data_IF_165269546834
#
_entry.id   IF_165269546834
#
_cell.length_a   1.000
_cell.length_b   1.000
_cell.length_c   1.000
_cell.angle_alpha   90.00
_cell.angle_beta   90.00
_cell.angle_gamma   90.00
#
_symmetry.space_group_name_H-M   'P 1'
#
loop_
_entity.id
_entity.type
_entity.pdbx_description
1 polymer ?
#
# COMPACT_ATOMS: atom_id res chain seq x y z
N UNK A 1 -8.70 32.88 -30.88
CA UNK A 1 -7.95 32.33 -30.48
C UNK A 1 -8.30 31.12 -29.05
N UNK A 2 -8.74 30.62 -29.60
CA UNK A 2 -9.50 29.30 -28.28
C UNK A 2 -8.20 27.97 -28.21
N UNK A 3 -7.42 28.29 -27.22
CA UNK A 3 -6.35 27.00 -27.35
C UNK A 3 -7.38 26.11 -26.48
N UNK A 4 -7.57 25.03 -26.99
CA UNK A 4 -7.75 23.69 -26.73
C UNK A 4 -6.91 23.26 -25.72
N UNK A 5 -7.23 22.94 -25.02
CA UNK A 5 -6.62 22.33 -23.52
C UNK A 5 -6.43 20.61 -24.18
N UNK A 6 -5.21 20.02 -24.09
CA UNK A 6 -5.11 18.66 -25.20
C UNK A 6 -5.87 17.52 -24.20
N UNK A 7 -6.32 16.57 -24.53
CA UNK A 7 -7.36 15.70 -23.91
C UNK A 7 -6.62 14.63 -22.48
N UNK A 8 -7.22 15.01 -21.41
CA UNK A 8 -7.22 14.02 -20.39
C UNK A 8 -6.10 13.29 -20.39
N UNK A 9 -4.76 13.58 -19.50
CA UNK A 9 -4.10 12.69 -18.97
C UNK A 9 -4.74 12.99 -17.44
N UNK A 10 -5.89 13.40 -17.21
CA UNK A 10 -6.49 13.66 -15.22
C UNK A 10 -7.32 12.15 -15.14
N UNK A 11 -6.95 11.18 -15.68
CA UNK A 11 -7.25 9.78 -15.29
C UNK A 11 -5.90 8.40 -14.67
N UNK A 12 -4.93 9.19 -15.10
CA UNK A 12 -3.56 7.96 -15.31
C UNK A 12 -3.36 7.54 -13.84
N UNK A 13 -2.73 8.68 -13.46
CA UNK A 13 -2.27 8.76 -11.77
C UNK A 13 -3.44 7.77 -10.87
N UNK A 14 -4.59 8.08 -10.70
CA UNK A 14 -5.53 7.39 -9.49
C UNK A 14 -5.36 5.85 -9.72
N UNK A 15 -5.12 5.17 -11.14
CA UNK A 15 -4.57 3.69 -10.84
C UNK A 15 -3.81 3.28 -10.33
N UNK A 16 -2.24 4.40 -11.11
CA UNK A 16 -1.24 3.86 -9.92
C UNK A 16 -1.44 4.43 -8.62
N UNK A 17 -2.22 5.01 -8.17
CA UNK A 17 -1.95 5.30 -6.85
C UNK A 17 -2.85 4.19 -6.01
N UNK A 18 -4.13 4.47 -6.39
CA UNK A 18 -4.49 2.95 -6.11
C UNK A 18 -4.03 1.70 -6.02
N UNK A 19 -3.24 0.78 -7.18
CA UNK A 19 -2.37 -0.05 -7.39
C UNK A 19 -1.13 -0.29 -6.36
N UNK A 20 -0.90 1.01 -6.09
CA UNK A 20 0.54 1.28 -5.20
C UNK A 20 -0.17 0.71 -3.80
N UNK A 21 -1.06 1.44 -3.27
CA UNK A 21 -2.06 1.21 -1.75
C UNK A 21 -2.44 -0.01 -1.39
N UNK A 22 -2.70 -0.73 -2.01
CA UNK A 22 -3.95 -1.98 -2.08
C UNK A 22 -3.31 -2.55 -0.67
N UNK A 23 -4.26 -2.81 0.14
CA UNK A 23 -4.29 -3.15 1.54
C UNK A 23 -2.92 -4.32 1.84
N UNK A 24 -2.52 -4.96 1.16
CA UNK A 24 -1.30 -5.96 1.18
C UNK A 24 -0.38 -5.36 2.01
N UNK A 25 -0.34 -6.10 3.10
CA UNK A 25 1.36 -6.44 3.85
C UNK A 25 2.41 -6.36 2.77
N UNK A 26 2.34 -5.74 1.64
CA UNK A 26 3.85 -5.91 1.17
C UNK A 26 4.06 -4.31 0.34
N UNK A 27 5.55 -3.53 0.36
CA UNK A 27 5.67 -2.32 -0.47
C UNK A 27 5.02 -2.24 -1.33
N UNK A 28 4.79 -0.91 -1.54
CA UNK A 28 4.12 -0.11 -3.09
C UNK A 28 4.75 -0.86 -4.31
N UNK A 29 4.46 -1.16 -5.26
CA UNK A 29 4.79 -2.09 -6.41
C UNK A 29 5.89 -1.01 -7.32
N UNK A 30 6.84 -1.58 -7.10
CA UNK A 30 7.52 -0.69 -8.10
C UNK A 30 6.95 0.19 -9.28
N UNK A 31 6.54 -0.58 -10.89
CA UNK A 31 5.70 0.32 -11.48
C UNK A 31 4.80 0.86 -11.60
N UNK A 32 3.88 1.09 -10.43
CA UNK A 32 3.34 2.34 -9.91
C UNK A 32 3.83 3.59 -9.20
N UNK A 33 4.85 3.10 -8.30
CA UNK A 33 5.97 4.15 -7.95
C UNK A 33 6.78 4.89 -9.42
N UNK A 34 6.89 3.90 -10.32
CA UNK A 34 7.63 4.65 -11.61
C UNK A 34 6.91 5.57 -12.09
N UNK A 35 5.90 4.72 -12.34
CA UNK A 35 4.55 5.52 -13.31
C UNK A 35 4.28 7.14 -11.99
N UNK A 36 4.26 6.94 -11.06
CA UNK A 36 3.80 8.10 -9.67
C UNK A 36 4.83 9.66 -10.01
N UNK A 37 6.11 8.65 -9.80
CA UNK A 37 7.87 9.52 -10.03
C UNK A 37 7.50 10.18 -11.54
N UNK A 38 7.12 9.89 -12.33
CA UNK A 38 7.56 10.89 -13.52
C UNK A 38 5.97 11.80 -13.80
N UNK A 39 4.87 11.90 -13.00
CA UNK A 39 4.17 12.92 -12.51
C UNK A 39 5.00 14.05 -11.86
N UNK A 40 6.08 14.26 -11.29
CA UNK A 40 6.83 14.99 -10.63
C UNK A 40 7.66 15.80 -11.50
N UNK A 41 7.64 15.42 -12.51
CA UNK A 41 8.16 16.34 -13.57
C UNK A 41 7.26 17.01 -14.31
N UNK A 42 6.51 16.84 -14.24
CA UNK A 42 5.43 17.93 -14.74
C UNK A 42 5.17 19.08 -13.93
N UNK A 43 6.36 19.00 -12.58
CA UNK A 43 5.88 20.40 -11.38
C UNK A 43 5.03 20.20 -10.56
N UNK A 44 4.71 21.83 -10.26
CA UNK A 44 3.76 21.04 -9.28
C UNK A 44 2.10 20.70 -9.57
N UNK A 45 1.51 20.69 -10.82
CA UNK A 45 0.58 20.58 -11.31
C UNK A 45 0.04 19.25 -11.22
N UNK A 46 1.67 18.62 -11.16
CA UNK A 46 1.68 16.94 -11.77
C UNK A 46 1.37 16.45 -10.10
N UNK A 47 2.25 17.19 -8.79
CA UNK A 47 2.18 16.86 -7.91
C UNK A 47 0.84 17.02 -7.02
N UNK A 48 0.09 17.92 -7.75
CA UNK A 48 -1.47 18.34 -7.23
C UNK A 48 -2.22 17.42 -7.23
N UNK A 49 -2.09 17.19 -8.96
CA UNK A 49 -2.87 16.26 -9.31
C UNK A 49 -2.84 14.27 -8.20
N UNK A 50 -1.36 14.24 -8.36
CA UNK A 50 -1.43 13.04 -7.20
C UNK A 50 -1.98 13.20 -6.03
N UNK A 51 -1.93 14.18 -5.38
CA UNK A 51 -2.49 14.67 -4.63
C UNK A 51 -3.65 14.72 -4.22
N UNK A 52 -4.43 14.80 -5.21
CA UNK A 52 -6.01 14.81 -5.30
C UNK A 52 -6.37 13.48 -4.86
N UNK A 53 -5.76 12.36 -5.21
CA UNK A 53 -5.86 11.02 -5.24
C UNK A 53 -5.02 10.48 -3.51
N UNK A 54 -3.83 11.22 -3.31
CA UNK A 54 -3.30 10.48 -2.19
C UNK A 54 -4.15 11.05 -0.58
N UNK A 55 -5.06 12.45 -1.01
CA UNK A 55 -5.54 12.67 0.46
C UNK A 55 -7.08 11.72 0.61
N UNK A 56 -7.36 11.12 -0.02
CA UNK A 56 -8.62 10.18 -0.11
C UNK A 56 -8.05 8.81 0.82
N UNK A 57 -6.67 9.19 0.54
CA UNK A 57 -6.14 7.74 0.85
C UNK A 57 -5.50 7.52 1.93
N UNK A 58 -4.93 8.90 2.61
CA UNK A 58 -4.59 9.21 3.94
C UNK A 58 -5.83 9.26 4.91
N UNK A 59 -6.96 9.24 4.53
CA UNK A 59 -8.34 9.23 5.51
C UNK A 59 -8.60 7.58 5.03
N UNK A 60 -8.37 6.63 4.64
CA UNK A 60 -8.67 5.71 4.76
C UNK A 60 -8.35 5.01 6.30
N UNK A 61 -9.88 4.28 6.67
CA UNK A 61 -9.58 3.11 8.10
C UNK A 61 -8.23 2.20 7.90
N UNK A 62 -8.24 1.86 7.08
CA UNK A 62 -6.95 1.00 6.88
C UNK A 62 -5.52 1.54 7.01
N UNK A 63 -5.22 1.02 8.29
CA UNK A 63 -3.71 1.41 8.45
C UNK A 63 -2.75 1.29 7.35
N UNK A 64 -2.53 0.17 6.66
CA UNK A 64 -1.52 -0.21 5.60
C UNK A 64 -1.93 0.51 4.11
N UNK A 65 -3.32 1.04 3.82
CA UNK A 65 -3.30 1.88 3.00
C UNK A 65 -2.55 3.73 2.97
N UNK A 66 -2.74 3.56 4.24
CA UNK A 66 -1.99 5.16 4.81
C UNK A 66 -0.69 5.55 4.95
N UNK A 67 -0.75 3.97 5.44
CA UNK A 67 1.17 3.88 5.48
C UNK A 67 1.63 4.01 4.20
N UNK A 68 1.25 3.22 3.18
CA UNK A 68 1.80 2.81 1.84
C UNK A 68 1.62 4.54 0.83
N UNK A 69 0.41 5.21 1.73
CA UNK A 69 0.56 6.38 0.97
C UNK A 69 1.64 7.45 1.27
N UNK A 70 1.92 7.12 2.63
CA UNK A 70 2.86 8.23 3.02
C UNK A 70 4.44 7.75 2.82
N UNK A 71 4.88 6.59 2.55
CA UNK A 71 5.85 5.62 1.61
C UNK A 71 5.56 6.37 0.27
N UNK A 72 4.65 6.29 -0.39
CA UNK A 72 4.66 6.57 -1.85
C UNK A 72 4.80 8.27 -2.01
N UNK A 73 4.55 9.27 -0.69
CA UNK A 73 4.80 10.87 -0.77
C UNK A 73 6.59 11.14 -0.38
N UNK A 74 7.08 9.93 0.88
CA UNK A 74 8.14 10.09 0.91
C UNK A 74 9.31 9.41 -0.51
N UNK A 75 8.69 8.67 -1.35
CA UNK A 75 9.60 8.20 -2.62
C UNK A 75 9.53 9.32 -3.37
N UNK A 76 8.06 10.47 -3.65
CA UNK A 76 8.11 11.43 -4.72
C UNK A 76 9.02 12.72 -4.08
N UNK A 77 9.24 12.91 -2.57
CA UNK A 77 10.39 13.37 -2.01
C UNK A 77 11.89 12.92 -2.37
N UNK A 78 12.29 12.18 -2.35
CA UNK A 78 13.70 11.20 -2.65
C UNK A 78 13.88 10.94 -3.80
N UNK A 79 12.98 10.60 -4.63
CA UNK A 79 13.28 9.82 -6.03
C UNK A 79 12.39 10.81 -7.10
N UNK A 80 11.67 11.39 -6.83
CA UNK A 80 10.94 12.21 -7.72
C UNK A 80 11.90 13.74 -8.55
N UNK A 81 11.33 14.66 -8.77
CA UNK A 81 11.53 16.42 -9.02
C UNK A 81 12.40 16.25 -8.18
N UNK A 82 13.67 16.97 -7.90
CA UNK A 82 14.22 17.66 -6.61
C UNK A 82 13.33 19.21 -6.33
N UNK A 83 12.91 18.82 -5.03
CA UNK A 83 12.46 20.29 -4.38
C UNK A 83 10.37 20.41 -4.59
N UNK A 84 10.05 19.90 -5.98
CA UNK A 84 8.72 20.05 -6.24
C UNK A 84 8.03 19.41 -5.21
N UNK A 85 8.03 18.37 -5.16
CA UNK A 85 7.14 17.45 -3.67
C UNK A 85 7.06 18.02 -2.41
N UNK A 86 8.20 18.30 -1.90
CA UNK A 86 8.54 19.05 -1.01
C UNK A 86 8.36 20.35 -0.65
N UNK A 87 8.64 21.31 -1.49
CA UNK A 87 7.79 22.69 -1.65
C UNK A 87 5.88 22.31 -2.03
N UNK A 88 5.58 21.26 -2.31
CA UNK A 88 4.29 21.53 -2.66
C UNK A 88 3.61 21.07 -0.92
N UNK A 89 4.04 20.18 -0.56
CA UNK A 89 3.85 19.83 0.99
C UNK A 89 3.99 21.05 2.16
N UNK A 90 5.22 21.63 1.77
CA UNK A 90 5.54 22.86 2.53
C UNK A 90 4.98 23.82 2.61
N UNK A 91 4.38 24.19 1.93
CA UNK A 91 3.58 25.24 1.66
C UNK A 91 2.19 24.94 2.22
N UNK A 92 1.72 23.77 2.18
CA UNK A 92 0.36 23.80 3.44
C UNK A 92 0.77 21.97 3.92
N UNK A 93 1.15 21.99 5.22
CA UNK A 93 1.29 20.67 5.80
C UNK A 93 0.14 19.57 6.36
N UNK A 94 -0.99 20.68 6.44
CA UNK A 94 -2.08 19.75 6.49
C UNK A 94 -2.81 19.02 5.22
N UNK A 95 -2.00 18.81 3.74
CA UNK A 95 -1.91 17.81 2.95
C UNK A 95 -1.70 16.52 3.40
N UNK A 96 -0.70 16.22 4.50
CA UNK A 96 -0.73 15.23 5.01
C UNK A 96 -1.29 14.49 6.18
N UNK A 97 -2.19 15.21 6.65
CA UNK A 97 -3.27 15.04 7.68
C UNK A 97 -3.86 13.83 7.01
N UNK A 98 -3.42 12.80 8.51
CA UNK A 98 -4.10 11.70 8.43
C UNK A 98 -5.60 11.47 9.13
N UNK A 99 -6.38 10.19 8.77
CA UNK A 99 -7.51 10.41 10.52
C UNK A 99 -6.48 9.42 11.57
N UNK A 100 -7.31 9.86 12.43
CA UNK A 100 -7.06 9.23 14.02
C UNK A 100 -7.42 7.51 13.61
N UNK A 101 -6.19 6.83 13.53
CA UNK A 101 -6.57 5.36 13.75
C UNK A 101 -6.39 4.45 15.05
N UNK A 102 -7.54 4.02 15.65
CA UNK A 102 -7.55 2.78 17.06
C UNK A 102 -7.54 1.22 16.08
N UNK A 103 -6.11 1.03 16.23
CA UNK A 103 -5.97 -0.37 15.44
C UNK A 103 -6.86 -1.50 16.56
N UNK A 104 -7.96 -1.84 16.18
CA UNK A 104 -8.52 -2.77 16.27
C UNK A 104 -8.22 -4.33 15.96
N UNK A 105 -7.01 -4.61 15.47
CA UNK A 105 -6.58 -6.04 15.05
C UNK A 105 -5.87 -6.50 15.87
N UNK A 106 -5.48 -5.84 17.37
CA UNK A 106 -5.38 -6.94 18.61
C UNK A 106 -6.05 -8.14 19.17
N UNK A 107 -7.19 -8.70 18.34
CA UNK A 107 -7.72 -9.76 18.49
C UNK A 107 -7.30 -10.78 17.84
N UNK A 108 -6.63 -10.80 16.30
CA UNK A 108 -6.67 -11.87 15.69
C UNK A 108 -4.91 -12.49 15.82
N UNK A 109 -3.85 -11.53 16.06
CA UNK A 109 -2.72 -12.35 16.12
C UNK A 109 -2.81 -13.32 17.57
N UNK A 110 -3.93 -12.72 18.74
CA UNK A 110 -3.68 -13.71 20.32
C UNK A 110 -4.58 -15.22 19.93
N UNK A 111 -5.00 -15.31 19.39
CA UNK A 111 -5.87 -16.63 19.09
C UNK A 111 -5.59 -18.18 18.80
N UNK A 112 -3.89 -17.36 17.44
CA UNK A 112 -3.14 -18.71 16.65
C UNK A 112 -2.24 -19.56 17.45
N UNK A 113 -2.57 -19.11 18.67
CA UNK A 113 -1.30 -19.68 19.60
C UNK A 113 -1.51 -20.48 20.64
N UNK A 114 -2.95 -20.87 20.94
CA UNK A 114 -3.85 -21.28 22.14
C UNK A 114 -4.73 -22.77 21.53
N UNK A 115 -4.13 -23.50 20.37
CA UNK A 115 -4.49 -24.45 20.20
C UNK A 115 -3.25 -25.41 20.31
N UNK A 116 -2.77 -26.10 21.26
CA UNK A 116 -2.43 -27.65 21.50
C UNK A 116 -3.22 -28.67 21.07
N UNK A 117 -2.42 -29.48 20.50
CA UNK A 117 -3.62 -30.66 20.25
C UNK A 117 -3.71 -31.55 21.80
N UNK A 118 -5.24 -31.89 21.47
CA UNK A 118 -5.74 -32.72 22.74
C UNK A 118 -5.71 -33.59 22.55
N UNK A 119 -4.37 -34.29 23.54
CA UNK A 119 -4.66 -36.01 23.56
C UNK A 119 -5.12 -36.61 23.96
N UNK A 120 -6.59 -37.31 23.18
CA UNK A 120 -7.03 -38.62 23.96
C UNK A 120 -7.88 -39.86 23.09
N UNK A 121 -6.76 -40.82 22.82
CA UNK A 121 -6.80 -41.68 22.08
C UNK A 121 -6.13 -43.34 22.33
N UNK A 122 -6.58 -44.34 23.58
CA UNK A 122 -5.78 -44.98 23.30
C UNK A 122 -4.93 -46.02 22.68
N UNK A 123 -3.63 -46.13 22.86
CA UNK A 123 -2.61 -47.41 22.32
C UNK A 123 -3.59 -48.46 21.75
N UNK A 124 -3.53 -48.57 20.55
CA UNK A 124 -3.96 -50.10 20.39
C UNK A 124 -3.78 -50.87 18.68
N UNK A 125 -2.56 -51.42 18.83
CA UNK A 125 -2.53 -52.18 17.50
C UNK A 125 -2.06 -51.29 15.72
N UNK A 126 -0.65 -51.35 15.81
CA UNK A 126 0.36 -51.44 14.55
C UNK A 126 0.72 -52.64 14.50
N UNK A 127 -0.26 -53.39 13.73
CA UNK A 127 -0.02 -54.72 13.15
C UNK A 127 0.28 -54.73 11.88
N UNK A 128 1.80 -54.85 11.58
CA UNK A 128 2.46 -55.45 10.41
C UNK A 128 1.63 -55.36 9.26
N UNK A 129 1.85 -54.70 8.18
CA UNK A 129 1.68 -55.07 6.83
C UNK A 129 2.87 -54.04 5.72
N UNK A 130 3.72 -55.16 5.25
CA UNK A 130 4.77 -54.40 4.00
C UNK A 130 4.42 -54.40 3.08
N UNK A 131 4.38 -53.18 2.63
CA UNK A 131 4.69 -53.48 1.04
C UNK A 131 6.37 -52.99 0.45
N UNK A 132 6.75 -53.46 -0.56
CA UNK A 132 8.35 -53.66 -1.21
C UNK A 132 8.72 -52.81 -1.58
N UNK A 133 10.30 -52.60 -1.97
CA UNK A 133 11.31 -51.46 -2.18
C UNK A 133 11.11 -51.71 -3.70
N UNK A 134 11.31 -50.36 -4.27
CA UNK A 134 11.37 -50.04 -5.83
C UNK A 134 12.06 -49.89 -6.14
N UNK A 135 12.56 -50.86 -7.60
CA UNK A 135 13.42 -50.55 -8.86
C UNK A 135 14.80 -49.72 -9.01
#
# INVERSE_FOLDING_TARGET
MSRQRPPGMSGSFEKSIKGGTKIKLAPPKAKYVEHILIATHAGEAGVAEIFKTLQNRLRDSTWTIVFKSLIIVHLMIREGEPNVTLKYVADSPSKLAISNFSDGTSKEYSMASARGPTESGSTHLYRNRGYPPQK
#
